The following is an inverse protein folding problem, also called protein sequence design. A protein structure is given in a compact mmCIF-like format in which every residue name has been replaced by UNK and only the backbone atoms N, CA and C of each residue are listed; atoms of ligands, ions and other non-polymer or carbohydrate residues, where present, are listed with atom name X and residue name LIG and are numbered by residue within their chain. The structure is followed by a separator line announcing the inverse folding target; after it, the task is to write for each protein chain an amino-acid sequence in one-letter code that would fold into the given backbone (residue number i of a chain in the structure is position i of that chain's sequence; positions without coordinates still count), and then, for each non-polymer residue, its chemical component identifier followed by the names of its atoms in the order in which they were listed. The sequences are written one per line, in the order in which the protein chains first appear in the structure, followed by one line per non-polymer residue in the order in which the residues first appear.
data_IF_306743693313
#
_entry.id   IF_306743693313
#
_cell.length_a   1.000
_cell.length_b   1.000
_cell.length_c   1.000
_cell.angle_alpha   90.00
_cell.angle_beta   90.00
_cell.angle_gamma   90.00
#
_symmetry.space_group_name_H-M   'P 1'
#
loop_
_entity.id
_entity.type
_entity.pdbx_description
1 polymer ?
#
# COMPACT_ATOMS: atom_id res chain seq x y z
N UNK A 1 -26.84 -0.48 -14.21
CA UNK A 1 -26.29 -0.40 -15.22
C UNK A 1 -24.76 -0.11 -15.70
N UNK A 2 -23.77 -1.39 -16.48
CA UNK A 2 -23.12 -1.11 -16.43
C UNK A 2 -22.28 0.13 -17.39
N UNK A 3 -21.58 1.27 -17.37
CA UNK A 3 -20.90 1.74 -18.09
C UNK A 3 -19.60 1.70 -18.54
N UNK A 4 -19.55 1.99 -19.86
CA UNK A 4 -18.20 1.22 -20.60
C UNK A 4 -17.76 2.60 -20.87
N UNK A 5 -15.91 3.32 -20.03
CA UNK A 5 -15.52 4.23 -20.98
C UNK A 5 -14.33 3.92 -21.39
N UNK A 6 -13.95 4.71 -22.47
CA UNK A 6 -12.32 4.37 -23.08
C UNK A 6 -11.12 5.29 -22.82
N UNK A 7 -12.01 6.65 -22.77
CA UNK A 7 -11.17 7.87 -22.38
C UNK A 7 -11.08 8.25 -21.05
N UNK A 8 -9.66 8.66 -19.92
CA UNK A 8 -9.87 9.16 -19.16
C UNK A 8 -10.30 10.67 -18.61
N UNK A 9 -10.68 11.48 -19.88
CA UNK A 9 -11.21 13.22 -19.44
C UNK A 9 -12.49 12.27 -19.71
N UNK A 10 -13.59 11.62 -20.20
CA UNK A 10 -14.89 10.88 -20.31
C UNK A 10 -14.93 10.52 -18.81
N UNK A 11 -13.94 9.79 -18.59
CA UNK A 11 -14.12 8.81 -17.14
C UNK A 11 -14.04 10.22 -15.92
N UNK A 12 -13.37 11.34 -16.28
CA UNK A 12 -13.45 11.99 -15.09
C UNK A 12 -14.90 13.00 -14.94
N UNK A 13 -15.15 13.48 -16.19
CA UNK A 13 -16.68 14.26 -16.75
C UNK A 13 -17.81 13.21 -16.02
N UNK A 14 -17.44 11.51 -16.53
CA UNK A 14 -18.47 11.18 -15.47
C UNK A 14 -18.70 10.74 -13.82
N UNK A 15 -17.42 10.90 -13.59
CA UNK A 15 -17.13 10.59 -12.08
C UNK A 15 -17.74 11.78 -11.26
N UNK A 16 -17.55 13.10 -11.91
CA UNK A 16 -17.81 14.40 -11.58
C UNK A 16 -19.15 14.34 -11.42
N UNK A 17 -19.77 14.13 -12.45
CA UNK A 17 -21.24 14.04 -12.40
C UNK A 17 -22.08 13.19 -11.39
N UNK A 18 -21.51 12.30 -11.29
CA UNK A 18 -21.85 11.08 -10.63
C UNK A 18 -21.51 10.93 -8.94
N UNK A 19 -20.38 11.61 -8.44
CA UNK A 19 -19.28 11.37 -7.33
C UNK A 19 -20.39 10.89 -6.55
N UNK A 20 -21.48 11.88 -6.16
CA UNK A 20 -22.42 11.20 -4.73
C UNK A 20 -22.92 10.09 -4.85
N UNK A 21 -23.05 8.83 -5.74
CA UNK A 21 -22.73 7.46 -5.75
C UNK A 21 -22.38 6.83 -5.24
N UNK A 22 -20.63 7.02 -5.26
CA UNK A 22 -19.76 6.72 -4.68
C UNK A 22 -19.39 6.96 -3.01
N UNK A 23 -20.32 8.59 -2.97
CA UNK A 23 -19.82 9.07 -1.44
C UNK A 23 -21.64 8.91 -0.90
N UNK A 24 -22.14 8.89 -1.48
CA UNK A 24 -23.49 8.49 -0.50
C UNK A 24 -23.86 6.98 -0.33
N UNK A 25 -24.14 6.63 0.82
CA UNK A 25 -24.14 5.46 1.06
C UNK A 25 -23.57 4.10 1.53
N UNK A 26 -23.74 2.61 1.86
CA UNK A 26 -22.75 2.00 2.52
C UNK A 26 -21.67 1.10 1.16
N UNK A 27 -22.51 1.80 -0.48
CA UNK A 27 -22.13 0.66 -1.36
C UNK A 27 -20.63 1.60 -1.96
N UNK A 28 -20.11 2.49 -2.26
CA UNK A 28 -19.71 3.48 -2.18
C UNK A 28 -17.84 2.76 -2.66
N UNK A 29 -17.04 2.08 -2.10
CA UNK A 29 -15.96 1.15 -1.86
C UNK A 29 -16.64 -0.18 -2.58
N UNK A 30 -17.91 -0.90 -2.63
CA UNK A 30 -18.63 -1.52 -3.68
C UNK A 30 -18.75 -1.24 -4.98
N UNK A 31 -19.29 -0.18 -5.31
CA UNK A 31 -18.42 0.20 -6.85
C UNK A 31 -17.69 0.73 -7.17
N UNK A 32 -16.51 0.84 -6.43
CA UNK A 32 -15.24 1.67 -6.39
C UNK A 32 -14.77 -0.64 -6.86
N UNK A 33 -14.64 -1.20 -6.25
CA UNK A 33 -14.27 -2.34 -6.05
C UNK A 33 -14.30 -2.88 -7.33
N UNK A 34 -16.03 -3.11 -7.76
CA UNK A 34 -16.97 -3.66 -9.41
C UNK A 34 -15.96 -2.97 -10.69
N UNK A 35 -15.52 -1.54 -10.16
CA UNK A 35 -15.39 -1.13 -11.38
C UNK A 35 -14.13 -0.72 -12.03
N UNK A 36 -13.13 -1.60 -10.86
CA UNK A 36 -11.74 -1.60 -11.00
C UNK A 36 -12.00 -3.31 -11.94
N UNK A 37 -12.30 -4.18 -10.85
CA UNK A 37 -12.71 -5.51 -11.77
C UNK A 37 -12.60 -5.41 -12.65
N UNK A 38 -14.20 -4.67 -13.36
CA UNK A 38 -14.24 -4.79 -14.71
C UNK A 38 -13.62 -3.98 -15.59
N UNK A 39 -12.62 -3.11 -14.96
CA UNK A 39 -11.43 -2.22 -16.22
C UNK A 39 -10.31 -3.16 -16.61
N UNK A 40 -10.09 -4.41 -15.00
CA UNK A 40 -9.07 -4.86 -15.64
C UNK A 40 -9.66 -6.63 -16.08
N UNK A 41 -10.84 -6.87 -16.01
CA UNK A 41 -11.76 -7.43 -16.66
C UNK A 41 -11.49 -9.07 -15.97
N UNK A 42 -12.65 -9.75 -15.41
CA UNK A 42 -12.92 -11.00 -14.64
C UNK A 42 -11.64 -11.87 -15.03
N UNK A 43 -11.75 -12.19 -15.97
CA UNK A 43 -10.42 -13.45 -16.81
C UNK A 43 -9.23 -13.28 -16.41
N UNK A 44 -8.79 -11.60 -16.71
CA UNK A 44 -7.13 -11.74 -16.13
C UNK A 44 -7.47 -11.18 -15.00
N UNK A 45 -8.38 -10.70 -13.66
CA UNK A 45 -8.14 -10.58 -12.43
C UNK A 45 -8.07 -12.11 -12.35
N UNK A 46 -8.51 -12.97 -12.32
CA UNK A 46 -8.51 -14.89 -11.97
C UNK A 46 -7.21 -15.15 -12.29
N UNK A 47 -6.58 -14.22 -13.69
CA UNK A 47 -5.30 -15.19 -13.94
C UNK A 47 -3.78 -14.49 -13.13
N UNK A 48 -4.29 -13.26 -12.92
CA UNK A 48 -3.48 -12.83 -11.97
C UNK A 48 -2.97 -13.44 -10.50
N UNK A 49 -3.87 -14.33 -9.99
CA UNK A 49 -3.86 -14.98 -8.77
C UNK A 49 -2.85 -15.50 -8.79
N UNK A 50 -2.25 -16.21 -7.98
CA UNK A 50 -1.10 -17.20 -7.81
C UNK A 50 -1.92 -18.72 -7.16
N UNK A 51 -3.28 -18.33 -6.51
CA UNK A 51 -4.17 -19.49 -6.18
C UNK A 51 -5.69 -19.15 -6.95
N UNK A 52 -6.19 -19.50 -7.81
CA UNK A 52 -7.04 -19.01 -8.99
C UNK A 52 -8.44 -19.20 -7.89
N UNK A 53 -8.25 -19.87 -6.80
CA UNK A 53 -9.44 -20.09 -6.03
C UNK A 53 -9.70 -19.39 -4.60
N UNK A 54 -8.50 -18.51 -4.49
CA UNK A 54 -8.63 -17.52 -3.68
C UNK A 54 -9.75 -16.34 -4.16
N UNK A 55 -9.94 -15.64 -2.80
CA UNK A 55 -11.10 -14.65 -3.15
C UNK A 55 -10.29 -13.00 -2.83
N UNK A 56 -11.24 -12.22 -3.27
CA UNK A 56 -10.72 -10.54 -3.49
C UNK A 56 -11.29 -10.30 -1.77
N UNK A 57 -11.87 -10.49 -0.93
CA UNK A 57 -12.41 -10.20 0.00
C UNK A 57 -12.01 -11.72 0.90
N UNK A 58 -11.55 -11.76 2.10
CA UNK A 58 -11.10 -12.75 2.97
C UNK A 58 -12.29 -12.81 3.82
N UNK A 59 -11.64 -13.24 5.18
CA UNK A 59 -12.92 -13.88 6.38
C UNK A 59 -12.91 -12.66 6.86
N UNK A 60 -14.21 -12.43 7.76
CA UNK A 60 -14.68 -11.08 8.01
C UNK A 60 -14.73 -9.82 7.26
N UNK A 61 -14.83 -9.87 6.06
CA UNK A 61 -15.10 -9.12 5.26
C UNK A 61 -13.80 -8.14 4.71
N UNK A 62 -12.44 -8.34 5.17
CA UNK A 62 -10.68 -7.89 5.18
C UNK A 62 -10.98 -7.93 3.46
N UNK A 63 -10.06 -7.16 2.98
CA UNK A 63 -9.08 -6.66 1.65
C UNK A 63 -8.39 -7.86 1.77
N UNK A 64 -8.50 -8.51 0.67
CA UNK A 64 -7.03 -9.76 0.42
C UNK A 64 -5.83 -8.86 -0.55
N UNK A 65 -4.60 -9.27 0.04
CA UNK A 65 -3.82 -8.47 -0.93
C UNK A 65 -3.51 -8.74 -2.60
N UNK A 66 -4.24 -9.43 -3.12
CA UNK A 66 -5.03 -9.18 -4.86
C UNK A 66 -5.51 -8.00 -4.46
N UNK A 67 -6.32 -7.53 -3.86
CA UNK A 67 -7.41 -6.91 -3.69
C UNK A 67 -7.18 -5.46 -3.69
N UNK A 68 -5.78 -5.56 -2.80
CA UNK A 68 -5.04 -4.25 -2.55
C UNK A 68 -4.14 -3.61 -3.87
N UNK A 69 -3.28 -4.76 -4.46
CA UNK A 69 -2.74 -4.46 -5.40
C UNK A 69 -3.70 -3.92 -6.99
N UNK A 70 -4.67 -5.02 -6.83
CA UNK A 70 -5.72 -4.17 -7.97
C UNK A 70 -5.78 -3.22 -8.06
N UNK A 71 -5.89 -2.52 -6.98
CA UNK A 71 -6.35 -0.84 -6.28
C UNK A 71 -5.16 0.30 -6.84
N UNK A 72 -4.16 -0.52 -7.03
CA UNK A 72 -2.93 0.20 -6.56
C UNK A 72 -2.17 0.21 -7.79
N UNK A 73 -1.96 -0.83 -8.34
CA UNK A 73 -1.45 -1.16 -9.65
C UNK A 73 -1.76 -1.55 -10.75
N UNK A 74 -3.06 -1.97 -10.64
CA UNK A 74 -4.40 -2.43 -11.65
C UNK A 74 -3.73 -4.19 -11.90
N UNK A 75 -3.43 -4.57 -11.27
CA UNK A 75 -3.09 -6.27 -10.99
C UNK A 75 -3.49 -7.15 -10.09
N UNK A 76 -4.16 -7.74 -9.79
CA UNK A 76 -4.23 -8.42 -8.51
C UNK A 76 -3.64 -9.76 -8.27
N UNK A 77 -2.19 -9.38 -8.39
CA UNK A 77 -0.98 -10.35 -7.98
C UNK A 77 -1.20 -10.76 -6.64
N UNK A 78 -0.71 -12.11 -6.34
CA UNK A 78 -0.84 -12.04 -4.56
C UNK A 78 -0.10 -11.72 -3.96
N UNK A 79 1.33 -11.38 -4.53
CA UNK A 79 2.29 -10.99 -3.77
C UNK A 79 2.85 -9.24 -4.23
N UNK A 80 3.73 -9.41 -3.04
CA UNK A 80 4.43 -7.60 -3.00
C UNK A 80 5.80 -7.25 -3.43
N UNK A 81 6.64 -8.32 -3.68
CA UNK A 81 8.16 -8.48 -4.26
C UNK A 81 7.98 -8.18 -5.67
N UNK A 82 9.15 -8.07 -6.04
CA UNK A 82 9.19 -7.66 -7.80
C UNK A 82 9.59 -8.69 -8.42
N UNK A 83 8.59 -8.40 -9.83
CA UNK A 83 8.40 -9.39 -10.87
C UNK A 83 8.03 -11.08 -10.30
N UNK A 84 8.45 -11.72 -11.01
CA UNK A 84 8.51 -13.30 -10.59
C UNK A 84 9.53 -13.94 -9.74
N UNK A 85 8.70 -14.80 -8.89
CA UNK A 85 9.72 -15.64 -7.95
C UNK A 85 9.59 -16.86 -8.90
N UNK A 86 10.78 -17.69 -9.08
CA UNK A 86 10.38 -19.44 -9.48
C UNK A 86 10.77 -19.82 -7.87
N UNK A 87 10.17 -20.81 -7.73
CA UNK A 87 10.56 -21.97 -6.70
C UNK A 87 10.60 -23.18 -7.02
N UNK A 88 11.73 -23.91 -6.93
CA UNK A 88 12.28 -25.38 -7.62
C UNK A 88 11.96 -25.85 -5.97
N UNK A 89 10.79 -26.81 -6.17
CA UNK A 89 10.59 -27.53 -4.66
C UNK A 89 11.43 -29.07 -4.76
N UNK A 90 12.54 -28.85 -5.51
CA UNK A 90 13.62 -30.36 -5.56
C UNK A 90 13.37 -31.69 -6.47
N UNK A 91 11.77 -31.63 -6.68
CA UNK A 91 11.24 -32.58 -7.13
C UNK A 91 11.13 -32.11 -8.78
N UNK A 92 11.52 -31.71 -9.64
CA UNK A 92 11.43 -30.68 -10.88
C UNK A 92 10.12 -30.04 -10.73
N UNK A 93 9.09 -30.12 -9.96
CA UNK A 93 8.49 -29.08 -9.96
C UNK A 93 8.80 -27.56 -9.92
N UNK A 94 8.67 -26.83 -10.54
CA UNK A 94 8.61 -25.30 -10.33
C UNK A 94 7.27 -24.34 -9.91
N UNK A 95 7.66 -23.74 -8.64
CA UNK A 95 6.05 -23.23 -8.67
C UNK A 95 6.56 -21.94 -8.81
N UNK A 96 5.53 -21.20 -9.79
CA UNK A 96 5.69 -19.74 -10.16
C UNK A 96 4.65 -18.50 -9.14
N UNK A 97 5.57 -17.76 -8.07
CA UNK A 97 5.02 -16.93 -7.28
C UNK A 97 5.03 -15.25 -8.36
N UNK A 98 3.98 -14.94 -8.42
CA UNK A 98 3.69 -13.58 -9.48
C UNK A 98 3.36 -12.45 -8.16
N UNK A 99 4.41 -11.23 -8.41
CA UNK A 99 4.84 -10.08 -7.66
C UNK A 99 4.46 -9.24 -8.54
N UNK A 100 4.85 -7.71 -8.15
CA UNK A 100 4.61 -6.51 -9.23
C UNK A 100 5.64 -6.59 -9.96
N UNK A 101 4.97 -5.98 -11.27
CA UNK A 101 5.81 -5.99 -12.48
C UNK A 101 6.43 -4.66 -13.08
N UNK A 102 6.48 -3.49 -12.07
CA UNK A 102 6.86 -2.39 -12.36
C UNK A 102 6.62 -1.00 -11.26
N UNK A 103 7.24 -0.40 -11.22
CA UNK A 103 7.30 0.99 -10.21
C UNK A 103 5.72 1.52 -10.19
N UNK A 104 5.12 1.25 -9.22
CA UNK A 104 3.34 1.81 -8.95
C UNK A 104 3.80 3.21 -9.03
N UNK A 105 2.64 4.11 -8.83
CA UNK A 105 2.20 5.39 -8.42
C UNK A 105 2.30 5.46 -7.03
N UNK A 106 1.50 4.58 -6.51
CA UNK A 106 1.31 4.47 -4.99
C UNK A 106 2.06 2.87 -4.35
N UNK A 107 3.13 3.60 -3.20
CA UNK A 107 3.65 2.27 -2.64
C UNK A 107 3.17 1.66 -1.56
N UNK A 108 3.41 0.62 -0.94
CA UNK A 108 3.57 0.09 0.09
C UNK A 108 4.47 -0.23 0.94
N UNK A 109 3.77 -0.19 2.28
CA UNK A 109 5.53 -0.60 3.72
C UNK A 109 4.00 -1.47 4.30
N UNK A 110 4.44 -2.71 4.86
CA UNK A 110 4.04 -3.39 5.60
C UNK A 110 5.12 -3.64 7.01
N UNK A 111 3.56 -3.88 7.49
CA UNK A 111 4.23 -4.54 9.21
C UNK A 111 4.96 -5.93 9.15
N UNK A 112 4.13 -6.58 8.30
CA UNK A 112 4.39 -8.03 7.96
C UNK A 112 5.96 -8.22 7.15
N UNK A 113 6.64 -7.25 6.78
CA UNK A 113 7.86 -7.04 6.46
C UNK A 113 9.11 -6.94 7.38
N UNK A 114 8.27 -6.02 8.70
CA UNK A 114 9.18 -6.39 9.94
C UNK A 114 9.04 -7.42 10.51
N UNK A 115 8.22 -8.40 10.60
CA UNK A 115 8.04 -9.56 11.11
C UNK A 115 8.98 -10.70 10.04
N UNK A 116 9.47 -10.35 9.22
CA UNK A 116 10.40 -11.19 8.00
C UNK A 116 8.92 -11.93 7.43
N UNK A 117 7.32 -12.10 7.39
CA UNK A 117 6.59 -12.32 6.77
C UNK A 117 6.60 -12.56 5.29
N UNK A 118 7.02 -11.26 4.73
CA UNK A 118 7.07 -10.71 3.77
C UNK A 118 8.27 -9.65 3.12
N UNK A 119 8.54 -9.86 1.82
CA UNK A 119 9.36 -8.71 1.37
C UNK A 119 8.64 -7.73 0.38
N UNK A 120 8.58 -6.44 0.61
CA UNK A 120 7.82 -5.84 -0.07
C UNK A 120 9.32 -5.58 -1.21
N UNK A 121 8.79 -5.47 -2.59
CA UNK A 121 9.92 -5.23 -3.23
C UNK A 121 9.75 -3.58 -3.50
N UNK A 122 10.96 -3.23 -4.04
CA UNK A 122 11.21 -1.94 -4.45
C UNK A 122 10.39 -1.12 -5.74
N UNK A 123 9.58 -1.64 -6.05
CA UNK A 123 8.14 -1.72 -7.31
C UNK A 123 7.01 -0.69 -6.22
N UNK A 124 7.05 -1.21 -4.98
CA UNK A 124 5.93 -0.33 -4.06
C UNK A 124 6.71 0.48 -2.81
N UNK A 125 8.03 0.08 -2.31
CA UNK A 125 9.03 0.76 -1.84
C UNK A 125 9.51 2.35 -2.18
N UNK A 126 9.70 2.39 -3.66
CA UNK A 126 10.34 3.82 -4.56
C UNK A 126 9.19 4.08 -5.41
N UNK A 127 7.73 4.09 -4.84
CA UNK A 127 6.83 4.84 -5.95
C UNK A 127 6.71 5.79 -6.22
N UNK A 128 6.24 6.05 -8.04
CA UNK A 128 6.10 7.59 -8.47
C UNK A 128 6.15 8.78 -7.28
N UNK A 129 5.12 8.84 -6.83
CA UNK A 129 4.75 10.04 -5.64
C UNK A 129 4.67 9.06 -4.30
N UNK A 130 5.69 10.18 -3.48
CA UNK A 130 5.60 9.88 -1.97
C UNK A 130 4.65 9.66 -1.21
N UNK A 131 3.54 8.50 -1.57
CA UNK A 131 2.95 8.31 -1.51
C UNK A 131 2.56 6.53 -0.70
N UNK A 132 2.56 6.08 0.33
CA UNK A 132 2.03 4.98 0.49
C UNK A 132 1.03 4.50 1.64
N UNK A 133 0.51 3.55 1.14
CA UNK A 133 -0.43 2.53 1.91
C UNK A 133 0.28 1.74 3.07
N UNK A 134 -0.04 2.54 4.08
CA UNK A 134 0.50 1.42 5.28
C UNK A 134 -0.27 0.34 5.79
N UNK A 135 0.30 -0.82 5.43
CA UNK A 135 -0.56 -2.45 6.02
C UNK A 135 -0.43 -2.37 7.44
N UNK A 136 -0.57 -2.20 8.38
CA UNK A 136 -0.71 -2.55 10.18
C UNK A 136 -1.76 -3.56 10.44
N UNK A 137 -0.95 -4.80 10.52
CA UNK A 137 -2.08 -6.17 10.75
C UNK A 137 -2.98 -6.41 9.91
N UNK A 138 -4.38 -5.52 10.44
CA UNK A 138 -5.71 -5.61 9.56
C UNK A 138 -6.15 -4.82 9.13
N UNK A 139 -5.53 -3.32 9.69
CA UNK A 139 -5.69 -2.16 9.06
C UNK A 139 -5.00 -1.49 7.81
N UNK A 140 -5.36 -1.00 7.08
CA UNK A 140 -4.83 0.50 6.00
C UNK A 140 -4.95 1.78 6.65
N UNK A 141 -4.12 2.16 6.33
CA UNK A 141 -3.57 3.99 6.37
C UNK A 141 -2.87 4.09 5.42
N UNK A 142 -2.81 5.81 5.65
CA UNK A 142 -2.20 6.26 4.35
C UNK A 142 -1.05 7.16 4.68
N UNK A 143 0.52 7.31 4.54
CA UNK A 143 1.47 8.09 4.40
C UNK A 143 2.03 8.40 3.26
N UNK A 144 2.29 9.99 3.32
CA UNK A 144 2.68 10.39 2.23
C UNK A 144 3.94 11.82 2.64
N UNK A 145 4.54 12.05 1.94
CA UNK A 145 5.31 13.19 1.97
C UNK A 145 4.88 14.60 0.94
N UNK A 146 4.93 16.01 1.13
CA UNK A 146 4.80 16.67 0.24
C UNK A 146 5.55 16.93 -0.50
N UNK A 147 6.66 16.63 -0.30
CA UNK A 147 8.07 16.43 -1.35
C UNK A 147 8.03 15.79 -2.47
N UNK A 148 7.80 15.79 -3.82
CA UNK A 148 7.70 15.12 -4.69
C UNK A 148 8.88 14.82 -5.16
N UNK A 149 10.11 15.43 -4.93
CA UNK A 149 11.39 14.27 -5.51
C UNK A 149 12.25 13.81 -3.98
N UNK A 150 11.98 13.61 -2.82
CA UNK A 150 12.18 12.72 -1.56
C UNK A 150 12.60 11.57 -2.08
N UNK A 151 11.76 10.88 -3.07
CA UNK A 151 12.29 9.40 -3.82
C UNK A 151 13.58 9.51 -4.72
N UNK A 152 14.23 10.90 -5.20
CA UNK A 152 14.77 10.95 -6.27
C UNK A 152 16.10 11.73 -6.02
N UNK A 153 15.84 12.41 -4.82
CA UNK A 153 17.33 13.19 -4.15
C UNK A 153 17.89 12.81 -3.05
N UNK A 154 18.91 11.89 -2.91
CA UNK A 154 19.21 11.48 -1.65
C UNK A 154 19.59 12.30 -0.45
N UNK A 155 19.68 13.41 -0.97
CA UNK A 155 20.15 14.50 0.40
C UNK A 155 18.56 15.29 0.93
N UNK A 156 17.38 14.63 -0.14
CA UNK A 156 16.08 15.11 0.77
C UNK A 156 15.77 13.86 1.76
N UNK A 157 16.11 12.61 1.11
CA UNK A 157 15.98 11.64 2.53
C UNK A 157 16.83 11.44 3.66
N UNK A 158 17.10 12.22 3.79
CA UNK A 158 18.29 12.51 4.78
C UNK A 158 17.36 12.99 6.03
N UNK A 159 16.69 14.13 6.33
CA UNK A 159 15.88 14.51 7.03
C UNK A 159 14.71 14.76 6.38
N UNK A 160 13.03 14.87 6.42
CA UNK A 160 11.86 15.07 5.71
C UNK A 160 10.52 14.88 6.66
N UNK A 161 9.96 15.09 6.25
CA UNK A 161 8.46 15.24 6.58
C UNK A 161 7.58 14.39 6.09
N UNK A 162 6.97 13.42 6.89
CA UNK A 162 5.16 12.38 6.72
C UNK A 162 4.26 13.03 7.16
N UNK A 163 3.12 12.32 6.33
CA UNK A 163 1.96 13.03 7.36
C UNK A 163 1.17 11.59 6.91
N UNK A 164 0.26 11.58 8.24
CA UNK A 164 -0.16 10.04 8.36
C UNK A 164 -1.64 10.42 8.51
N UNK A 165 -2.84 10.28 7.72
CA UNK A 165 -3.67 9.74 7.64
C UNK A 165 -4.70 8.59 7.87
N UNK A 166 -5.55 8.49 8.67
CA UNK A 166 -6.70 7.28 9.08
C UNK A 166 -8.13 7.88 8.59
N UNK A 167 -8.72 6.88 7.95
CA UNK A 167 -10.34 7.31 7.35
C UNK A 167 -11.30 6.34 8.89
N UNK A 168 -10.55 5.85 9.56
CA UNK A 168 -11.40 5.46 10.60
C UNK A 168 -11.56 6.01 12.02
N UNK A 169 -10.61 6.73 12.04
CA UNK A 169 -10.45 7.46 13.38
C UNK A 169 -11.10 9.15 13.34
N UNK A 170 -11.74 9.34 12.50
CA UNK A 170 -12.01 11.04 12.52
C UNK A 170 -11.23 11.94 12.43
N UNK A 171 -9.94 11.46 12.31
CA UNK A 171 -8.46 12.32 12.32
C UNK A 171 -8.83 13.64 12.30
N UNK A 172 -9.19 14.22 13.36
CA UNK A 172 -9.18 15.93 13.22
C UNK A 172 -7.93 16.75 13.00
N UNK A 173 -6.69 16.37 13.74
CA UNK A 173 -5.58 16.90 13.84
C UNK A 173 -4.70 16.47 12.53
N UNK A 174 -3.46 17.04 12.11
CA UNK A 174 -2.35 16.56 11.09
C UNK A 174 -1.72 15.79 12.18
N UNK A 175 -0.94 14.52 11.98
CA UNK A 175 -0.03 13.86 12.30
C UNK A 175 1.10 13.97 11.50
N UNK A 176 1.99 14.45 11.93
CA UNK A 176 3.42 14.87 11.26
C UNK A 176 4.44 14.58 11.86
N UNK A 177 5.37 13.50 10.96
CA UNK A 177 6.23 12.46 11.05
C UNK A 177 7.60 13.16 11.27
N UNK A 178 8.36 13.66 11.57
CA UNK A 178 10.04 14.12 11.01
C UNK A 178 10.75 12.81 10.95
N UNK A 179 11.23 12.49 9.55
CA UNK A 179 12.20 11.33 9.78
C UNK A 179 13.63 11.36 9.46
N UNK A 180 14.32 11.21 10.29
CA UNK A 180 16.01 11.47 10.27
C UNK A 180 16.53 10.32 10.14
N UNK A 181 17.25 9.95 9.14
CA UNK A 181 18.22 9.07 8.49
C UNK A 181 19.82 8.70 8.69
N UNK A 182 20.12 9.90 9.01
CA UNK A 182 21.68 10.41 9.48
C UNK A 182 21.87 9.60 10.86
N UNK A 183 20.81 9.72 11.78
CA UNK A 183 20.69 8.96 13.15
C UNK A 183 20.14 7.24 13.24
N UNK A 184 21.23 6.98 14.14
CA UNK A 184 21.23 5.42 14.16
C UNK A 184 19.74 5.01 15.24
N UNK A 185 18.35 4.70 15.13
CA UNK A 185 17.91 3.72 16.03
C UNK A 185 18.56 2.83 16.74
N UNK A 186 18.80 2.71 17.88
CA UNK A 186 19.22 1.44 18.52
C UNK A 186 18.08 1.29 19.17
N UNK A 187 18.08 -0.63 18.70
CA UNK A 187 16.79 -1.12 18.99
C UNK A 187 17.02 -1.63 20.65
N UNK A 188 18.28 -1.74 21.23
CA UNK A 188 18.44 -2.58 22.54
C UNK A 188 18.10 -1.17 23.56
N UNK A 189 17.07 -0.13 23.41
CA UNK A 189 16.21 0.53 24.27
C UNK A 189 15.00 -0.02 25.04
N UNK A 190 15.79 -1.27 25.80
CA UNK A 190 14.33 -1.70 26.51
C UNK A 190 13.46 -1.34 27.22
N UNK A 191 12.25 -0.96 26.62
CA UNK A 191 10.78 -1.00 27.28
C UNK A 191 10.20 0.11 26.79
N UNK A 192 10.26 0.53 25.56
CA UNK A 192 9.34 1.52 25.00
C UNK A 192 8.19 0.55 23.75
N UNK A 193 7.12 0.76 24.01
CA UNK A 193 6.08 0.42 23.35
C UNK A 193 6.43 0.67 21.78
N UNK A 194 6.91 0.79 20.73
CA UNK A 194 7.40 0.80 19.29
C UNK A 194 6.20 1.26 18.98
N UNK A 195 5.39 2.17 18.23
CA UNK A 195 4.08 2.41 17.50
C UNK A 195 4.35 1.77 16.22
N UNK A 196 3.80 0.65 15.68
CA UNK A 196 3.58 -0.68 14.55
C UNK A 196 3.67 0.87 13.41
N UNK A 197 3.57 1.83 13.34
CA UNK A 197 4.01 2.40 11.85
C UNK A 197 4.97 3.17 11.79
N UNK A 198 5.92 2.96 13.32
CA UNK A 198 7.82 3.60 12.76
C UNK A 198 8.23 2.23 12.06
N UNK A 199 7.69 1.15 12.84
CA UNK A 199 8.02 -0.12 12.11
C UNK A 199 8.18 -0.16 10.74
N UNK A 200 6.56 -0.13 10.11
CA UNK A 200 6.66 -0.09 8.74
C UNK A 200 7.13 0.86 8.13
N UNK A 201 7.74 2.43 8.56
CA UNK A 201 8.73 3.42 8.27
C UNK A 201 10.08 2.78 8.21
N UNK A 202 10.38 2.22 8.70
CA UNK A 202 11.71 1.59 9.45
C UNK A 202 12.09 0.37 8.39
N UNK A 203 11.16 -0.33 7.80
CA UNK A 203 11.21 -1.23 6.64
C UNK A 203 11.90 -0.67 5.17
N UNK A 204 11.29 1.05 5.03
CA UNK A 204 11.67 1.29 3.82
C UNK A 204 13.30 2.41 4.30
N UNK A 205 13.36 3.06 5.54
CA UNK A 205 14.57 3.92 5.84
C UNK A 205 15.26 3.28 7.27
N UNK A 206 15.40 1.85 7.14
CA UNK A 206 16.32 1.14 8.19
C UNK A 206 17.29 2.13 8.76
N UNK A 207 16.64 1.38 10.32
CA UNK A 207 17.50 2.62 11.43
C UNK A 207 16.99 4.16 11.41
N UNK A 208 16.23 4.89 10.56
CA UNK A 208 15.46 6.07 10.46
C UNK A 208 15.13 6.52 12.40
N UNK A 209 15.37 7.56 12.71
CA UNK A 209 14.81 8.42 13.88
C UNK A 209 13.57 8.96 13.79
N UNK A 210 12.43 9.11 14.26
CA UNK A 210 11.28 9.48 14.01
C UNK A 210 10.76 10.37 15.12
N UNK A 211 10.22 11.41 14.49
CA UNK A 211 9.64 12.11 15.47
C UNK A 211 8.41 12.48 15.42
N UNK A 212 7.90 11.88 16.21
CA UNK A 212 5.90 12.79 16.14
C UNK A 212 5.33 14.46 16.30
N UNK A 213 6.32 15.20 16.77
CA UNK A 213 6.36 16.76 16.49
C UNK A 213 5.31 16.59 17.31
N UNK A 214 5.15 16.08 18.96
CA UNK A 214 4.19 16.17 19.95
C UNK A 214 2.93 15.37 19.45
N UNK A 215 2.36 15.19 18.31
CA UNK A 215 1.41 14.21 18.40
C UNK A 215 1.51 12.70 19.43
N UNK A 216 0.20 12.04 20.03
CA UNK A 216 0.22 11.06 20.23
C UNK A 216 0.81 9.49 19.45
N UNK A 217 1.68 8.88 19.98
CA UNK A 217 2.01 7.68 18.76
C UNK A 217 1.02 6.49 18.88
N UNK A 218 0.79 6.25 17.66
CA UNK A 218 -0.42 5.55 17.55
C UNK A 218 0.07 3.88 17.65
N UNK A 219 -0.01 3.38 18.99
CA UNK A 219 0.11 2.01 19.60
C UNK A 219 -1.12 0.89 18.58
#
# INVERSE_FOLDING_TARGET
MVHTITKYEDLTVFLQKNIHQFETGPCGCILLTLSVILSRSIHLVRSDFDVPTNRMIGIHGYCTQELVNLLVTGKAVSNVFNNVIELDSGNGNITILKGISGRSDIGLLSLFEHYDVCQVGCYLKTPKYPIWLVCSESHFSVLFCLQKDLLGDWRTERQFDLYYYDGLANQEEEIRLTVDTTQNYNEDKENDLIPPLEHCIRTKWKGAVIDWNGAEPIL
#
